data_IF_907982734201
#
_entry.id   IF_907982734201
#
_cell.length_a   1.000
_cell.length_b   1.000
_cell.length_c   1.000
_cell.angle_alpha   90.00
_cell.angle_beta   90.00
_cell.angle_gamma   90.00
#
_symmetry.space_group_name_H-M   'P 1'
#
loop_
_entity.id
_entity.type
_entity.pdbx_description
1 polymer ?
#
# COMPACT_ATOMS: atom_id res chain seq x y z
N UNK A 1 5.60 15.63 13.05
CA UNK A 1 5.99 15.09 11.50
C UNK A 1 7.39 13.79 11.84
N UNK A 2 6.95 12.84 11.84
CA UNK A 2 8.32 11.48 11.63
C UNK A 2 9.97 11.24 10.60
N UNK A 3 9.01 11.52 9.50
CA UNK A 3 9.61 11.64 8.19
C UNK A 3 10.46 12.96 7.93
N UNK A 4 11.93 12.76 7.83
CA UNK A 4 13.36 13.27 7.43
C UNK A 4 13.23 14.11 5.65
N UNK A 5 12.84 14.91 5.22
CA UNK A 5 12.85 15.25 3.87
C UNK A 5 13.53 14.43 2.85
N UNK A 6 13.13 13.86 1.85
CA UNK A 6 13.36 12.72 0.98
C UNK A 6 13.45 11.43 1.63
N UNK A 7 13.22 11.62 2.54
CA UNK A 7 12.65 10.17 3.33
C UNK A 7 11.74 9.17 2.82
N UNK A 8 11.70 7.67 3.63
CA UNK A 8 10.71 6.89 2.32
C UNK A 8 10.09 6.39 3.18
N UNK A 9 8.48 6.31 2.95
CA UNK A 9 7.13 5.91 3.10
C UNK A 9 6.67 4.38 2.87
N UNK A 10 6.93 3.78 3.15
CA UNK A 10 6.35 2.23 2.74
C UNK A 10 4.55 2.12 3.32
N UNK A 11 3.74 1.89 2.90
CA UNK A 11 2.89 1.09 3.63
C UNK A 11 1.70 0.18 2.67
N UNK A 12 1.43 -0.98 3.65
CA UNK A 12 1.09 -1.53 3.58
C UNK A 12 -0.29 -1.66 3.86
N UNK A 13 -1.39 -1.81 3.43
CA UNK A 13 -3.24 -2.07 3.46
C UNK A 13 -3.86 -2.66 3.08
N UNK A 14 -5.21 -3.22 3.60
CA UNK A 14 -5.58 -4.21 3.17
C UNK A 14 -6.31 -3.82 1.59
N UNK A 15 -6.57 -4.32 0.62
CA UNK A 15 -7.36 -3.45 -0.59
C UNK A 15 -8.40 -3.85 -0.76
N UNK A 16 -9.17 -2.92 -1.27
CA UNK A 16 -10.50 -3.39 -2.01
C UNK A 16 -12.03 -3.12 -1.10
N UNK A 17 -12.46 -2.04 -0.41
CA UNK A 17 -13.31 -1.66 0.37
C UNK A 17 -15.50 -3.14 0.26
N UNK A 18 -15.49 -3.72 -0.94
CA UNK A 18 -15.83 -4.65 -1.34
C UNK A 18 -15.02 -6.31 -0.51
N UNK A 19 -13.79 -6.81 -0.24
CA UNK A 19 -13.24 -7.33 0.59
C UNK A 19 -13.93 -7.61 2.14
N UNK A 20 -14.17 -5.94 2.34
CA UNK A 20 -14.26 -5.88 3.90
C UNK A 20 -15.44 -6.46 4.23
N UNK A 21 -14.74 -7.08 5.76
CA UNK A 21 -15.68 -8.32 6.07
C UNK A 21 -15.76 -8.58 7.66
N UNK A 22 -16.26 -9.52 8.25
CA UNK A 22 -16.28 -9.56 9.73
C UNK A 22 -14.98 -9.74 10.65
N UNK A 23 -13.73 -10.30 9.75
CA UNK A 23 -12.36 -10.46 10.16
C UNK A 23 -11.82 -9.30 10.15
N UNK A 24 -11.74 -8.48 9.23
CA UNK A 24 -11.58 -7.60 8.87
C UNK A 24 -12.14 -6.54 9.98
N UNK A 25 -13.19 -6.43 10.66
CA UNK A 25 -13.69 -6.03 11.98
C UNK A 25 -13.06 -6.43 13.43
N UNK A 26 -12.84 -8.14 13.16
CA UNK A 26 -12.33 -8.23 14.51
C UNK A 26 -10.71 -8.40 14.43
N UNK A 27 -9.88 -7.68 13.46
CA UNK A 27 -8.88 -7.79 13.27
C UNK A 27 -8.27 -6.19 13.84
N UNK A 28 -9.49 -5.25 14.00
CA UNK A 28 -9.40 -3.93 13.98
C UNK A 28 -9.13 -2.99 13.14
N UNK A 29 -9.34 -3.61 11.81
CA UNK A 29 -9.32 -2.85 10.84
C UNK A 29 -11.11 -1.88 10.37
N UNK A 30 -10.78 -0.51 10.14
CA UNK A 30 -11.77 -0.10 9.58
C UNK A 30 -12.53 -0.04 8.09
N UNK A 31 -11.44 0.15 7.60
CA UNK A 31 -11.25 0.81 6.23
C UNK A 31 -10.15 -0.52 5.10
N UNK A 32 -10.75 -0.49 4.41
CA UNK A 32 -9.98 -1.00 2.85
C UNK A 32 -9.80 0.12 1.61
N UNK A 33 -8.88 0.39 0.56
CA UNK A 33 -8.34 1.22 0.32
C UNK A 33 -7.98 0.82 -1.36
N UNK A 34 -8.34 1.21 -2.51
CA UNK A 34 -7.68 0.59 -3.90
C UNK A 34 -6.86 1.51 -4.00
N UNK A 35 -5.96 1.24 -5.56
CA UNK A 35 -4.90 2.54 -6.03
C UNK A 35 -5.12 4.04 -6.09
N UNK A 36 -6.51 3.78 -6.91
CA UNK A 36 -7.01 5.12 -6.97
C UNK A 36 -7.15 6.24 -5.90
N UNK A 37 -7.57 5.40 -4.90
CA UNK A 37 -8.29 5.67 -3.28
C UNK A 37 -6.75 6.18 -2.74
N UNK A 38 -6.00 5.53 -2.98
CA UNK A 38 -4.59 6.06 -2.29
C UNK A 38 -3.74 7.07 -2.82
N UNK A 39 -4.14 7.02 -4.42
CA UNK A 39 -3.30 8.05 -4.97
C UNK A 39 -3.89 9.23 -4.39
N UNK A 40 -5.07 9.45 -4.54
CA UNK A 40 -5.80 10.43 -4.05
C UNK A 40 -5.45 11.19 -2.75
N UNK A 41 -5.48 10.37 -2.07
CA UNK A 41 -5.23 10.46 -0.34
C UNK A 41 -3.49 11.16 -0.18
N UNK A 42 -2.80 10.28 -1.62
CA UNK A 42 -1.14 11.04 -0.94
C UNK A 42 -1.45 12.00 -1.91
N UNK A 43 -2.03 12.65 -3.18
CA UNK A 43 -2.24 14.40 -3.41
C UNK A 43 -1.89 15.35 -2.78
N UNK A 44 -2.89 15.32 -1.65
CA UNK A 44 -3.29 16.36 -0.64
C UNK A 44 -1.42 16.03 0.58
N UNK A 45 -0.98 15.31 0.21
CA UNK A 45 0.35 15.36 0.58
C UNK A 45 1.62 15.93 0.11
N UNK A 46 2.57 16.29 0.58
CA UNK A 46 4.04 16.14 0.11
C UNK A 46 4.36 14.68 0.09
N UNK A 47 3.63 13.59 0.18
CA UNK A 47 4.23 12.02 -0.31
C UNK A 47 3.93 12.19 -1.61
N UNK A 48 5.15 12.20 -2.42
CA UNK A 48 4.93 11.55 -4.10
C UNK A 48 5.30 10.13 -4.55
N UNK A 49 4.29 9.64 -4.46
CA UNK A 49 4.57 7.90 -5.02
C UNK A 49 5.42 7.26 -6.17
N UNK A 50 6.02 6.67 -5.10
CA UNK A 50 7.18 5.80 -6.46
C UNK A 50 6.53 4.48 -7.01
N UNK A 51 5.92 4.15 -6.06
CA UNK A 51 5.88 2.79 -6.58
C UNK A 51 4.13 2.44 -5.83
N UNK A 52 3.10 2.44 -6.59
CA UNK A 52 1.40 1.62 -5.91
C UNK A 52 1.35 0.45 -6.73
N UNK A 53 1.29 -0.88 -6.18
CA UNK A 53 0.97 -1.94 -6.58
C UNK A 53 -0.08 -2.52 -5.65
N UNK A 54 -0.75 -3.60 -6.48
CA UNK A 54 -1.49 -4.73 -5.59
C UNK A 54 -1.03 -6.04 -5.06
N UNK A 55 -0.87 -6.71 -4.53
CA UNK A 55 0.11 -8.07 -3.49
C UNK A 55 -1.37 -9.09 -3.56
N UNK A 56 -0.98 -10.27 -3.69
CA UNK A 56 -1.73 -11.23 -3.27
C UNK A 56 -3.21 -11.23 -4.09
N UNK A 57 -3.02 -11.61 -5.21
CA UNK A 57 -4.73 -11.39 -6.21
C UNK A 57 -5.09 -12.90 -5.72
N UNK A 58 -4.63 -14.31 -5.79
CA UNK A 58 -4.75 -15.40 -5.20
C UNK A 58 -5.59 -15.79 -4.00
N UNK A 59 -5.00 -14.51 -2.95
CA UNK A 59 -5.29 -14.46 -1.36
C UNK A 59 -6.69 -13.54 -2.10
N UNK A 60 -7.02 -12.34 -2.44
CA UNK A 60 -8.13 -11.65 -2.75
C UNK A 60 -9.42 -12.23 -3.20
N UNK A 61 -9.13 -13.55 -4.62
CA UNK A 61 -10.05 -14.05 -4.78
C UNK A 61 -10.23 -15.30 -3.26
N UNK A 62 -9.09 -16.00 -2.86
CA UNK A 62 -9.97 -16.97 -1.71
C UNK A 62 -10.57 -15.87 -0.93
N UNK A 63 -10.44 -15.01 -0.12
CA UNK A 63 -10.98 -14.12 0.48
C UNK A 63 -12.63 -14.03 0.11
N UNK A 64 -12.67 -13.33 -1.28
CA UNK A 64 -14.23 -12.78 -1.80
C UNK A 64 -14.92 -14.45 -1.64
N UNK A 65 -14.43 -15.66 -1.96
CA UNK A 65 -14.71 -17.11 -2.50
C UNK A 65 -15.50 -17.05 -0.68
N UNK A 66 -14.71 -17.07 -0.08
CA UNK A 66 -14.85 -17.46 1.41
C UNK A 66 -15.97 -16.41 2.01
N UNK A 67 -15.50 -15.11 1.95
CA UNK A 67 -16.97 -14.83 2.19
C UNK A 67 -18.66 -14.72 1.53
N UNK A 68 -18.20 -14.50 0.19
CA UNK A 68 -19.31 -14.00 -0.49
C UNK A 68 -20.40 -15.73 -0.62
N UNK A 69 -19.44 -16.73 -0.75
CA UNK A 69 -20.02 -17.59 -1.23
C UNK A 69 -20.33 -18.89 -0.07
N UNK A 70 -19.30 -18.81 0.58
CA UNK A 70 -19.09 -19.88 1.71
C UNK A 70 -19.23 -19.33 3.24
N UNK A 71 -19.69 -18.20 2.73
CA UNK A 71 -20.12 -17.29 4.26
C UNK A 71 -19.72 -17.61 5.50
N UNK A 72 -18.24 -17.69 5.75
CA UNK A 72 -17.54 -18.10 6.82
C UNK A 72 -16.64 -16.84 7.50
N UNK A 73 -17.00 -16.80 8.51
CA UNK A 73 -16.55 -15.81 9.52
C UNK A 73 -15.52 -16.10 10.34
N UNK A 74 -14.89 -17.33 10.33
CA UNK A 74 -13.50 -17.82 11.42
C UNK A 74 -13.40 -18.83 10.68
N UNK A 75 -11.70 -18.46 10.78
CA UNK A 75 -10.52 -18.80 10.21
C UNK A 75 -9.82 -20.14 11.38
N UNK A 76 -9.69 -21.69 10.54
CA UNK A 76 -9.37 -22.37 11.53
C UNK A 76 -7.75 -22.37 11.74
N UNK A 77 -7.49 -22.51 12.54
CA UNK A 77 -5.47 -22.55 13.03
C UNK A 77 -4.80 -23.03 11.81
N UNK A 78 -5.10 -24.11 11.38
CA UNK A 78 -4.06 -24.79 10.40
C UNK A 78 -4.07 -23.42 8.96
N UNK A 79 -5.38 -23.27 8.41
CA UNK A 79 -5.82 -22.67 7.17
C UNK A 79 -4.88 -21.54 7.03
N UNK A 80 -4.80 -20.32 7.88
CA UNK A 80 -3.72 -19.86 8.00
C UNK A 80 -2.47 -19.95 6.98
N UNK A 81 -1.56 -21.08 8.29
CA UNK A 81 -0.06 -21.61 7.82
C UNK A 81 -0.12 -22.42 6.44
N UNK A 82 -1.34 -22.78 5.87
CA UNK A 82 -1.18 -23.42 4.57
C UNK A 82 -1.37 -22.36 3.55
N UNK A 83 -2.37 -21.20 3.59
CA UNK A 83 -2.22 -19.70 2.65
C UNK A 83 -0.64 -19.08 3.20
N UNK A 84 0.06 -19.21 4.34
CA UNK A 84 1.33 -18.45 4.40
C UNK A 84 2.55 -19.57 3.39
N UNK A 85 1.94 -20.73 3.48
CA UNK A 85 3.44 -21.37 2.76
C UNK A 85 3.50 -21.44 1.23
N UNK A 86 1.93 -21.02 0.68
CA UNK A 86 1.69 -20.59 -0.86
C UNK A 86 2.47 -18.81 -0.72
N UNK A 87 2.55 -18.25 -0.21
CA UNK A 87 2.93 -17.02 -0.94
C UNK A 87 4.05 -16.64 -0.96
N UNK A 88 4.97 -17.63 -0.79
CA UNK A 88 6.53 -17.21 -1.45
C UNK A 88 6.12 -17.21 -3.03
N UNK A 89 5.69 -18.72 -3.41
CA UNK A 89 5.51 -18.77 -4.96
C UNK A 89 4.56 -17.76 -5.10
N UNK A 90 3.40 -16.86 -4.92
CA UNK A 90 2.48 -15.99 -5.06
C UNK A 90 3.25 -15.11 -5.23
N UNK A 91 4.22 -14.52 -4.76
CA UNK A 91 5.44 -13.45 -4.81
C UNK A 91 6.34 -13.38 -6.24
N UNK A 92 6.54 -14.59 -6.05
CA UNK A 92 7.55 -15.22 -6.98
C UNK A 92 6.92 -14.67 -8.89
N UNK A 93 5.65 -15.32 -8.96
CA UNK A 93 4.72 -14.85 -10.24
C UNK A 93 4.27 -13.59 -9.87
N UNK A 94 3.84 -12.79 -9.01
CA UNK A 94 3.25 -11.41 -8.89
C UNK A 94 5.23 -10.67 -9.03
N UNK A 95 6.03 -10.67 -8.97
CA UNK A 95 7.11 -9.96 -9.09
C UNK A 95 7.21 -9.97 -10.45
N UNK A 96 6.73 -11.35 -11.96
CA UNK A 96 6.89 -11.11 -13.19
C UNK A 96 5.67 -10.58 -13.85
N UNK A 97 4.70 -10.90 -13.08
CA UNK A 97 2.97 -10.05 -13.64
C UNK A 97 2.75 -9.61 -12.70
N UNK A 98 2.59 -8.21 -12.91
CA UNK A 98 1.96 -7.03 -11.74
C UNK A 98 0.49 -7.44 -11.47
N UNK A 99 0.29 -8.19 -10.80
CA UNK A 99 -1.87 -8.32 -10.48
C UNK A 99 -2.42 -7.12 -10.81
N UNK A 100 -3.32 -6.85 -11.16
CA UNK A 100 -4.56 -5.81 -11.51
C UNK A 100 -5.35 -5.50 -10.28
N UNK A 101 -5.59 -6.70 -9.49
CA UNK A 101 -6.03 -6.71 -8.42
C UNK A 101 -5.23 -7.29 -7.44
N UNK A 102 -5.61 -7.40 -5.73
CA UNK A 102 -5.28 -7.79 -4.91
C UNK A 102 -5.46 -7.65 -3.75
N UNK A 103 -5.36 -8.78 -2.16
CA UNK A 103 -5.56 -8.59 -1.02
C UNK A 103 -5.17 -7.15 -0.47
N UNK A 104 -4.25 -6.78 -1.11
CA UNK A 104 -3.47 -5.92 -0.60
C UNK A 104 -2.86 -4.67 -1.41
N UNK A 105 -3.23 -3.53 -1.09
CA UNK A 105 -2.50 -2.61 -1.73
C UNK A 105 -1.13 -2.43 -1.28
N UNK A 106 0.27 -2.23 -1.45
CA UNK A 106 1.43 -1.41 -1.38
C UNK A 106 1.76 -0.37 -1.88
N UNK A 107 2.26 0.71 -1.39
CA UNK A 107 2.79 2.33 -1.67
C UNK A 107 4.21 2.24 -0.65
N UNK A 108 4.62 2.91 -2.24
CA UNK A 108 6.55 3.59 -1.36
C UNK A 108 6.24 4.83 -1.99
N UNK A 109 6.60 5.76 -1.23
CA UNK A 109 6.65 7.25 -1.09
C UNK A 109 7.91 7.96 -0.72
N UNK A 110 7.91 9.05 -1.44
CA UNK A 110 9.06 9.67 -0.87
C UNK A 110 8.58 10.99 -0.25
N UNK A 111 8.80 11.42 0.83
CA UNK A 111 8.40 13.03 1.60
C UNK A 111 9.31 14.01 0.31
N UNK A 112 8.78 14.83 -0.62
CA UNK A 112 9.51 15.81 -0.59
C UNK A 112 9.87 17.26 0.08
N UNK A 113 10.51 17.99 0.14
CA UNK A 113 11.00 18.98 0.38
C UNK A 113 10.16 19.78 0.93
N UNK A 114 10.42 20.82 2.23
CA UNK A 114 9.96 21.77 2.47
C UNK A 114 9.97 22.78 0.56
N UNK A 115 8.80 23.06 -0.13
CA UNK A 115 9.41 24.21 -1.08
C UNK A 115 9.95 25.39 -0.51
N UNK A 116 9.28 26.09 0.97
CA UNK A 116 9.46 27.01 1.49
C UNK A 116 10.95 26.75 1.74
N UNK A 117 11.61 25.48 2.29
CA UNK A 117 13.20 25.83 2.89
C UNK A 117 14.21 25.79 1.53
N UNK A 118 13.52 25.44 0.65
CA UNK A 118 14.24 24.88 -0.44
C UNK A 118 14.57 26.32 -1.52
N UNK A 119 13.87 27.34 -1.59
CA UNK A 119 13.57 28.76 -1.74
C UNK A 119 14.95 29.39 -1.16
N UNK A 120 15.33 29.09 -0.08
CA UNK A 120 15.86 29.92 1.04
C UNK A 120 17.86 29.51 1.07
N UNK A 121 17.61 28.24 0.01
CA UNK A 121 19.21 27.78 -0.01
C UNK A 121 19.51 27.88 -1.40
N UNK A 122 19.41 29.35 -2.02
CA UNK A 122 19.59 29.85 -3.27
C UNK A 122 20.28 30.91 -3.59
N UNK A 123 20.21 31.82 -2.16
CA UNK A 123 20.53 32.93 -2.42
C UNK A 123 22.28 33.80 -2.07
N UNK A 124 22.60 32.75 -2.80
CA UNK A 124 24.42 32.32 -2.48
C UNK A 124 25.16 32.78 -3.67
N UNK A 125 24.56 32.40 -5.02
CA UNK A 125 25.52 32.68 -6.12
C UNK A 125 26.35 34.15 -6.22
N UNK A 126 28.11 34.26 -6.40
CA UNK A 126 28.41 34.97 -6.57
C UNK A 126 28.17 35.63 -7.74
N UNK A 127 27.75 37.06 -7.88
CA UNK A 127 27.42 38.04 -8.86
C UNK A 127 28.91 38.36 -9.72
N UNK A 128 28.92 37.80 -10.61
CA UNK A 128 30.19 37.50 -11.38
C UNK A 128 30.67 39.21 -11.68
N UNK A 129 31.90 39.57 -11.05
CA UNK A 129 32.12 41.61 -11.63
C UNK A 129 32.39 41.33 -13.46
N UNK A 130 31.77 42.29 -13.97
CA UNK A 130 31.80 42.98 -15.24
C UNK A 130 32.74 41.60 -16.44
#
# INVERSE_FOLDING_TARGET
RLLRPGGILALLVPAHIWLYGPYDRADGHYRRYGKRHLEILLSHTRLRPIRIRYLNAPGALAWWVRYRLLRRSTLEHGQLGAMAAVLPLIRAFERIIPPPFGLSVVAVCRLEPDPAATASSGEGAPRRPR
#
